data_IF_102473355214
#
_entry.id   IF_102473355214
#
_cell.length_a   1.000
_cell.length_b   1.000
_cell.length_c   1.000
_cell.angle_alpha   90.00
_cell.angle_beta   90.00
_cell.angle_gamma   90.00
#
_symmetry.space_group_name_H-M   'P 1'
#
loop_
_entity.id
_entity.type
_entity.pdbx_description
1 polymer ?
#
# COMPACT_ATOMS: atom_id res chain seq x y z
N UNK A 1 -27.94 -59.45 12.40
CA UNK A 1 -27.23 -58.29 12.01
C UNK A 1 -28.16 -57.15 11.20
N UNK A 2 -28.19 -56.30 12.06
CA UNK A 2 -28.68 -54.65 11.84
C UNK A 2 -27.86 -54.00 10.83
N UNK A 3 -28.10 -53.01 10.24
CA UNK A 3 -28.01 -52.20 9.50
C UNK A 3 -27.79 -51.43 10.87
N UNK A 4 -26.75 -50.40 11.00
CA UNK A 4 -26.62 -49.31 12.05
C UNK A 4 -26.98 -48.50 10.94
N UNK A 5 -27.61 -47.65 11.45
CA UNK A 5 -28.40 -45.71 11.04
C UNK A 5 -27.17 -44.89 10.07
N UNK A 6 -27.09 -44.15 9.60
CA UNK A 6 -26.01 -43.17 9.58
C UNK A 6 -26.33 -42.02 10.63
N UNK A 7 -25.06 -41.40 11.36
CA UNK A 7 -24.96 -40.23 12.25
C UNK A 7 -25.80 -39.09 11.46
N UNK A 8 -26.57 -38.66 11.98
CA UNK A 8 -26.86 -37.24 12.42
C UNK A 8 -25.76 -36.61 11.71
N UNK A 9 -24.41 -36.47 11.61
CA UNK A 9 -23.02 -35.54 11.35
C UNK A 9 -22.45 -35.42 10.13
N UNK A 10 -23.68 -35.92 8.99
CA UNK A 10 -22.91 -35.34 7.55
C UNK A 10 -23.92 -34.77 7.16
N UNK A 11 -24.42 -33.46 7.71
CA UNK A 11 -24.88 -32.15 7.42
C UNK A 11 -24.74 -30.92 7.29
N UNK A 12 -23.50 -30.94 7.18
CA UNK A 12 -22.61 -29.32 7.20
C UNK A 12 -21.40 -29.60 5.52
N UNK A 13 -21.45 -30.36 4.59
CA UNK A 13 -20.71 -29.29 3.60
C UNK A 13 -21.02 -28.32 3.17
N UNK A 14 -21.28 -27.21 4.01
CA UNK A 14 -21.40 -26.11 3.33
C UNK A 14 -20.26 -25.34 3.31
N UNK A 15 -19.53 -25.50 2.97
CA UNK A 15 -17.90 -24.67 2.24
C UNK A 15 -18.99 -22.88 2.34
N UNK A 16 -19.38 -22.11 3.38
CA UNK A 16 -19.03 -20.85 3.24
C UNK A 16 -17.66 -20.17 2.95
N UNK A 17 -17.62 -20.47 1.53
CA UNK A 17 -16.15 -19.67 1.38
C UNK A 17 -16.75 -17.99 1.33
N UNK A 18 -16.59 -17.35 2.26
CA UNK A 18 -16.64 -16.21 2.41
C UNK A 18 -14.54 -15.79 1.55
N UNK A 19 -15.35 -15.84 0.33
CA UNK A 19 -13.86 -15.21 -0.37
C UNK A 19 -14.04 -13.61 -0.07
N UNK A 20 -13.24 -13.55 0.88
CA UNK A 20 -12.82 -11.63 1.02
C UNK A 20 -12.69 -11.46 -0.56
N UNK A 21 -13.47 -10.74 -1.16
CA UNK A 21 -13.35 -10.24 -2.54
C UNK A 21 -12.45 -8.86 -2.74
N UNK A 22 -11.63 -9.02 -1.63
CA UNK A 22 -10.50 -7.90 -2.15
C UNK A 22 -10.01 -8.71 -3.27
N UNK A 23 -10.25 -7.97 -4.47
CA UNK A 23 -9.49 -7.77 -5.62
C UNK A 23 -8.15 -7.64 -5.45
N UNK A 24 -7.56 -7.76 -5.56
CA UNK A 24 -6.10 -7.61 -5.57
C UNK A 24 -5.69 -6.17 -7.12
N UNK A 25 -5.88 -4.88 -6.44
CA UNK A 25 -6.57 -4.03 -7.66
C UNK A 25 -4.86 -3.95 -8.32
N UNK A 26 -4.76 -4.89 -9.34
CA UNK A 26 -3.84 -4.63 -10.42
C UNK A 26 -3.74 -2.94 -10.57
N UNK A 27 -2.47 -3.19 -10.60
CA UNK A 27 -1.99 -1.37 -10.66
C UNK A 27 -2.31 -1.18 -12.10
N UNK A 28 -2.65 -0.13 -12.56
CA UNK A 28 -3.62 0.23 -14.02
C UNK A 28 -2.07 0.50 -14.43
N UNK A 29 -2.04 0.44 -15.68
CA UNK A 29 -1.28 0.54 -16.98
C UNK A 29 -0.52 1.60 -17.11
N UNK A 30 -0.91 2.64 -16.83
CA UNK A 30 -0.37 4.23 -16.61
C UNK A 30 0.51 4.32 -15.11
N UNK A 31 0.09 3.71 -14.26
CA UNK A 31 1.08 3.64 -13.23
C UNK A 31 2.27 2.85 -13.28
N UNK A 32 2.57 2.29 -14.80
CA UNK A 32 3.87 1.30 -14.86
C UNK A 32 4.95 2.22 -15.03
N UNK A 33 4.43 3.47 -15.99
CA UNK A 33 4.89 4.27 -16.87
C UNK A 33 5.81 5.26 -15.86
N UNK A 34 5.45 5.57 -14.62
CA UNK A 34 5.46 6.44 -13.17
C UNK A 34 6.72 5.64 -12.71
N UNK A 35 6.84 4.49 -12.63
CA UNK A 35 7.69 4.03 -11.93
C UNK A 35 7.66 4.04 -10.37
N UNK A 36 6.64 4.08 -9.95
CA UNK A 36 6.59 4.08 -8.06
C UNK A 36 6.80 3.24 -7.65
N UNK A 37 7.53 3.33 -6.11
CA UNK A 37 7.54 2.54 -5.39
C UNK A 37 6.71 1.96 -4.14
N UNK A 38 6.76 1.10 -3.64
CA UNK A 38 5.82 1.14 -2.49
C UNK A 38 6.44 2.29 -1.25
N UNK A 39 5.78 3.11 -0.56
CA UNK A 39 5.78 3.57 0.77
C UNK A 39 6.00 3.02 1.55
N UNK A 40 7.01 3.31 2.73
CA UNK A 40 6.61 2.58 4.00
C UNK A 40 5.48 2.58 4.67
N UNK A 41 3.97 4.00 4.57
CA UNK A 41 3.42 4.15 5.47
C UNK A 41 2.63 3.56 4.61
N UNK A 42 2.45 2.95 3.29
CA UNK A 42 0.66 2.47 2.12
C UNK A 42 1.35 3.37 1.03
N UNK A 43 0.67 2.94 0.19
CA UNK A 43 0.39 3.52 -1.43
C UNK A 43 1.99 3.47 -1.66
N UNK A 44 2.02 3.95 -3.31
CA UNK A 44 3.52 4.06 -3.61
C UNK A 44 3.28 5.39 -4.05
N UNK A 45 4.80 5.65 -4.36
CA UNK A 45 5.80 6.69 -4.63
C UNK A 45 6.77 7.01 -5.27
N UNK A 46 7.05 8.09 -5.62
CA UNK A 46 7.99 8.40 -5.89
C UNK A 46 8.84 9.94 -5.75
N UNK A 47 9.93 10.70 -5.44
CA UNK A 47 10.68 11.09 -5.60
C UNK A 47 11.14 11.91 -7.40
N UNK A 48 10.32 12.84 -8.13
CA UNK A 48 10.08 13.23 -8.98
C UNK A 48 11.23 14.55 -8.98
N UNK A 49 11.27 14.85 -8.17
CA UNK A 49 12.11 16.55 -8.29
C UNK A 49 12.92 17.00 -6.93
N UNK A 50 13.88 17.47 -6.65
CA UNK A 50 14.61 18.41 -5.51
C UNK A 50 15.26 19.32 -6.10
N UNK A 51 15.34 20.39 -5.36
CA UNK A 51 15.60 21.83 -5.50
C UNK A 51 16.91 21.68 -5.05
N UNK A 52 17.73 22.38 -6.48
CA UNK A 52 19.39 22.30 -6.56
C UNK A 52 19.63 23.51 -4.95
N UNK A 53 18.56 24.61 -5.19
CA UNK A 53 18.42 25.54 -3.86
C UNK A 53 18.66 24.70 -2.68
N UNK A 54 19.55 25.23 -2.15
CA UNK A 54 20.23 24.53 -0.54
C UNK A 54 19.88 25.52 0.91
N UNK A 55 18.37 25.67 1.03
CA UNK A 55 18.90 26.44 2.70
C UNK A 55 19.83 26.21 3.47
N UNK A 56 20.35 26.89 4.34
CA UNK A 56 21.54 26.74 4.93
C UNK A 56 21.15 26.55 5.87
N UNK A 57 21.40 25.96 7.42
CA UNK A 57 20.85 25.42 8.36
C UNK A 57 20.38 26.99 9.57
N UNK A 58 21.44 27.68 8.96
CA UNK A 58 21.31 29.06 9.87
C UNK A 58 19.97 30.28 9.90
N UNK A 59 19.52 29.46 8.67
CA UNK A 59 18.12 30.48 7.94
C UNK A 59 16.71 29.06 8.25
N UNK A 60 16.87 28.48 9.14
CA UNK A 60 16.36 27.52 9.49
C UNK A 60 16.16 27.34 11.18
N UNK A 61 14.92 27.15 11.19
CA UNK A 61 14.28 26.62 12.96
C UNK A 61 15.52 26.04 13.61
N UNK A 62 15.60 26.18 14.98
CA UNK A 62 16.56 25.44 16.29
C UNK A 62 16.40 23.98 15.75
N UNK A 63 15.50 23.42 15.43
CA UNK A 63 14.83 22.20 15.10
C UNK A 63 15.84 21.16 14.19
N UNK A 64 16.10 22.20 13.40
CA UNK A 64 16.82 21.18 11.82
C UNK A 64 18.28 20.68 12.64
N UNK A 65 18.90 19.94 11.87
CA UNK A 65 20.04 19.54 12.38
C UNK A 65 21.40 19.60 11.17
N UNK A 66 20.50 20.18 10.00
CA UNK A 66 21.26 20.01 8.68
C UNK A 66 20.90 20.83 7.89
N UNK A 67 21.61 21.69 6.88
CA UNK A 67 20.93 22.11 6.16
C UNK A 67 20.10 21.07 4.83
N UNK A 68 19.06 22.10 3.75
CA UNK A 68 17.74 21.14 3.48
C UNK A 68 17.51 21.96 2.04
N UNK A 69 17.41 20.67 1.36
CA UNK A 69 16.47 21.39 -0.62
C UNK A 69 15.47 22.29 0.12
N UNK A 70 15.46 23.56 -0.52
CA UNK A 70 14.19 24.38 -0.39
C UNK A 70 12.65 24.11 -0.45
N UNK A 71 12.82 22.68 -1.02
CA UNK A 71 11.98 22.20 -1.83
C UNK A 71 12.03 20.70 -2.47
N UNK A 72 11.01 19.98 -2.31
CA UNK A 72 11.04 18.61 -3.50
C UNK A 72 9.25 18.37 -3.76
N UNK A 73 9.20 17.76 -4.70
CA UNK A 73 8.17 16.88 -5.40
C UNK A 73 8.32 15.46 -5.40
N UNK A 74 6.64 15.11 -4.96
CA UNK A 74 7.10 13.65 -5.31
C UNK A 74 5.43 12.89 -5.39
N UNK A 75 5.15 12.24 -6.00
CA UNK A 75 4.22 11.46 -6.85
C UNK A 75 3.54 10.48 -5.69
N UNK A 76 2.32 10.94 -5.25
CA UNK A 76 2.07 9.97 -4.63
C UNK A 76 0.49 8.96 -4.87
N UNK A 77 0.17 7.96 -4.68
CA UNK A 77 -0.41 7.10 -5.44
C UNK A 77 -0.79 6.42 -4.18
N UNK A 78 -2.40 6.64 -4.26
CA UNK A 78 -3.61 5.77 -3.03
C UNK A 78 -4.31 4.78 -4.18
N UNK A 79 -4.03 3.31 -3.94
CA UNK A 79 -5.42 2.65 -4.41
C UNK A 79 -6.35 2.29 -4.00
N UNK A 80 -7.57 2.36 -4.69
CA UNK A 80 -8.99 1.99 -4.13
C UNK A 80 -8.57 1.30 -2.91
N UNK A 81 -9.43 0.97 -1.60
CA UNK A 81 -9.51 0.54 -0.99
C UNK A 81 -10.65 0.01 -0.36
#
# INVERSE_FOLDING_TARGET
MRPSSPNMFERLSGKRRCTSGYAMTKLPEWVRALDLSPHPEGGWFREMWRSDLIVGQSALPSDYTSPRSAATAILFLLMPG
#
